data_IF_390472418496
#
_entry.id   IF_390472418496
#
_cell.length_a   1.000
_cell.length_b   1.000
_cell.length_c   1.000
_cell.angle_alpha   90.00
_cell.angle_beta   90.00
_cell.angle_gamma   90.00
#
_symmetry.space_group_name_H-M   'P 1'
#
loop_
_entity.id
_entity.type
_entity.pdbx_description
1 polymer ?
#
# COMPACT_ATOMS: atom_id res chain seq x y z
N UNK A 1 22.83 -58.06 -47.05
CA UNK A 1 23.88 -57.26 -46.62
C UNK A 1 22.96 -56.28 -45.73
N UNK A 2 22.58 -56.14 -44.97
CA UNK A 2 21.47 -55.23 -44.23
C UNK A 2 22.21 -54.11 -43.45
N UNK A 3 22.19 -52.86 -43.67
CA UNK A 3 23.07 -51.68 -43.26
C UNK A 3 22.08 -50.93 -42.22
N UNK A 4 22.08 -51.56 -40.58
CA UNK A 4 21.28 -50.61 -39.91
C UNK A 4 21.64 -49.48 -39.70
N UNK A 5 21.06 -47.76 -39.82
CA UNK A 5 21.05 -46.93 -39.68
C UNK A 5 20.45 -46.85 -37.68
N UNK A 6 21.73 -46.47 -36.91
CA UNK A 6 21.52 -45.73 -36.03
C UNK A 6 21.06 -44.54 -35.84
N UNK A 7 20.22 -44.38 -35.45
CA UNK A 7 19.32 -42.73 -35.18
C UNK A 7 19.99 -42.82 -33.46
N UNK A 8 20.76 -41.76 -33.48
CA UNK A 8 21.17 -41.28 -32.01
C UNK A 8 19.94 -39.98 -31.95
N UNK A 9 19.10 -40.11 -30.90
CA UNK A 9 18.30 -39.10 -30.26
C UNK A 9 18.86 -38.23 -29.71
N UNK A 10 19.15 -37.18 -30.33
CA UNK A 10 19.61 -35.81 -29.34
C UNK A 10 18.50 -35.96 -28.38
N UNK A 11 18.12 -35.53 -27.29
CA UNK A 11 17.50 -35.26 -26.50
C UNK A 11 18.04 -33.48 -25.99
N UNK A 12 17.37 -32.61 -27.03
CA UNK A 12 17.33 -31.42 -26.54
C UNK A 12 16.71 -30.80 -25.08
N UNK A 13 16.86 -30.68 -24.22
CA UNK A 13 16.76 -30.28 -22.58
C UNK A 13 16.33 -28.90 -22.60
N UNK A 14 15.34 -28.50 -23.38
CA UNK A 14 15.23 -26.75 -23.19
C UNK A 14 14.94 -26.33 -21.71
N UNK A 15 16.04 -26.21 -20.74
CA UNK A 15 15.69 -25.66 -19.72
C UNK A 15 15.07 -24.43 -19.86
N UNK A 16 13.78 -23.87 -19.81
CA UNK A 16 13.39 -22.62 -19.64
C UNK A 16 13.59 -22.30 -18.28
N UNK A 17 14.69 -20.95 -18.04
CA UNK A 17 14.74 -20.60 -17.28
C UNK A 17 13.67 -19.57 -16.81
N UNK A 18 12.81 -19.71 -16.28
CA UNK A 18 11.70 -18.63 -15.87
C UNK A 18 12.86 -17.97 -14.88
N UNK A 19 12.74 -16.92 -15.28
CA UNK A 19 13.46 -15.66 -14.61
C UNK A 19 11.68 -14.78 -13.94
N UNK A 20 11.61 -15.32 -12.94
CA UNK A 20 10.56 -14.70 -12.09
C UNK A 20 11.05 -13.37 -12.23
N UNK A 21 10.76 -12.45 -12.82
CA UNK A 21 10.54 -10.77 -12.51
C UNK A 21 9.80 -11.10 -11.21
N UNK A 22 10.33 -10.18 -10.42
CA UNK A 22 9.56 -9.99 -9.04
C UNK A 22 9.99 -8.19 -9.46
N UNK A 23 8.32 -8.05 -10.36
CA UNK A 23 8.22 -7.08 -10.65
C UNK A 23 7.90 -5.92 -9.12
N UNK A 24 9.12 -5.27 -8.90
CA UNK A 24 8.82 -4.59 -7.63
C UNK A 24 7.60 -3.28 -7.95
N UNK A 25 7.50 -3.47 -6.53
CA UNK A 25 6.47 -2.14 -6.65
C UNK A 25 6.86 -0.26 -6.52
N UNK A 26 6.33 -0.10 -7.85
CA UNK A 26 7.05 1.05 -8.68
C UNK A 26 7.06 2.30 -7.45
N UNK A 27 7.90 2.72 -6.62
CA UNK A 27 7.65 3.41 -5.85
C UNK A 27 8.16 5.17 -6.52
N UNK A 28 7.47 6.28 -6.52
CA UNK A 28 7.60 7.34 -6.87
C UNK A 28 7.93 8.04 -5.94
N UNK A 29 8.56 8.95 -5.74
CA UNK A 29 8.87 10.82 -4.82
C UNK A 29 7.96 11.69 -5.61
N UNK A 30 7.02 12.04 -4.91
CA UNK A 30 5.75 13.07 -4.75
C UNK A 30 5.43 13.65 -3.72
N UNK A 31 6.83 14.43 -3.24
CA UNK A 31 6.46 14.47 -1.37
C UNK A 31 6.26 16.25 -1.64
N UNK A 32 5.44 16.11 -0.20
CA UNK A 32 4.76 17.32 0.12
C UNK A 32 5.72 18.16 0.92
N UNK A 33 5.20 19.32 1.10
CA UNK A 33 5.91 20.71 1.38
C UNK A 33 5.19 20.96 2.72
N UNK A 34 3.64 20.25 2.62
CA UNK A 34 2.72 20.35 3.80
C UNK A 34 2.32 19.48 4.52
N UNK A 35 1.06 19.51 5.22
CA UNK A 35 0.33 18.71 5.86
C UNK A 35 1.37 17.31 6.69
N UNK A 36 2.04 17.70 7.19
CA UNK A 36 2.89 16.93 8.30
C UNK A 36 3.83 17.86 8.89
N UNK A 37 4.21 17.12 9.78
CA UNK A 37 5.56 17.56 11.15
C UNK A 37 6.71 16.89 11.13
N UNK A 38 7.79 17.31 11.05
CA UNK A 38 9.01 16.87 11.08
C UNK A 38 9.03 15.96 12.29
N UNK A 39 10.11 15.00 12.62
CA UNK A 39 9.90 14.19 13.87
C UNK A 39 11.32 13.78 14.26
N UNK A 40 12.17 13.43 15.63
CA UNK A 40 13.78 13.36 15.73
C UNK A 40 13.49 12.17 16.07
N UNK A 41 12.58 11.41 16.65
CA UNK A 41 12.40 10.13 16.29
C UNK A 41 10.71 9.54 16.80
N UNK A 42 10.64 8.45 16.13
CA UNK A 42 9.33 7.91 16.67
C UNK A 42 8.98 6.76 16.48
N UNK A 43 8.17 5.83 17.04
CA UNK A 43 7.55 4.61 17.34
C UNK A 43 6.86 3.97 16.78
N UNK A 44 6.94 2.91 15.35
CA UNK A 44 5.89 3.09 14.34
C UNK A 44 5.33 1.59 14.74
N UNK A 45 4.36 1.71 15.11
CA UNK A 45 3.45 0.13 15.30
C UNK A 45 2.04 0.00 15.00
N UNK A 46 1.44 0.99 14.28
CA UNK A 46 0.15 1.19 13.61
C UNK A 46 0.33 1.85 12.20
N UNK A 47 -0.21 0.64 11.28
CA UNK A 47 -0.38 1.42 9.85
C UNK A 47 -2.29 1.12 9.63
N UNK A 48 -2.44 2.51 8.91
CA UNK A 48 -4.03 2.53 8.63
C UNK A 48 -4.45 2.99 6.96
N UNK A 49 -4.81 1.86 7.07
CA UNK A 49 -5.34 1.88 5.78
C UNK A 49 -6.83 3.10 5.50
N UNK A 50 -6.42 3.96 4.01
CA UNK A 50 -8.16 4.83 3.83
C UNK A 50 -7.85 5.37 2.17
N UNK A 51 -8.95 5.60 2.21
CA UNK A 51 -9.53 5.78 0.73
C UNK A 51 -9.73 7.64 0.08
N UNK A 52 -8.79 7.88 -1.05
CA UNK A 52 -8.79 8.90 -1.35
C UNK A 52 -9.67 8.71 -2.54
N UNK A 53 -10.50 10.25 -2.90
CA UNK A 53 -10.15 10.94 -4.90
C UNK A 53 -10.32 12.43 -4.71
N UNK A 54 -10.18 13.11 -5.50
CA UNK A 54 -10.47 14.47 -5.86
C UNK A 54 -11.81 14.76 -5.91
N UNK A 55 -11.98 15.77 -5.26
CA UNK A 55 -13.52 16.19 -5.18
C UNK A 55 -13.88 17.57 -5.34
N UNK A 56 -12.34 18.19 -5.93
CA UNK A 56 -12.25 19.80 -5.74
C UNK A 56 -12.21 19.83 -7.04
N UNK A 57 -12.89 19.20 -8.32
CA UNK A 57 -13.17 19.36 -9.49
C UNK A 57 -12.06 18.59 -10.48
N UNK A 58 -12.24 18.37 -11.50
CA UNK A 58 -11.32 17.48 -12.90
C UNK A 58 -11.81 16.47 -12.48
N UNK A 59 -10.31 15.33 -12.83
CA UNK A 59 -10.23 13.76 -13.13
C UNK A 59 -10.15 13.18 -11.89
N UNK A 60 -11.32 12.38 -11.20
CA UNK A 60 -11.45 11.85 -9.50
C UNK A 60 -10.04 11.26 -9.29
N UNK A 61 -9.47 10.97 -9.98
CA UNK A 61 -8.19 9.75 -9.77
C UNK A 61 -6.95 10.32 -10.11
N UNK A 62 -6.99 11.42 -10.84
CA UNK A 62 -5.65 12.25 -10.64
C UNK A 62 -4.86 12.33 -9.63
N UNK A 63 -3.33 12.21 -9.64
CA UNK A 63 -2.84 11.78 -8.15
C UNK A 63 -2.24 13.50 -8.15
N UNK A 64 -2.22 14.21 -9.02
CA UNK A 64 -1.74 15.19 -8.49
C UNK A 64 -2.53 16.06 -8.38
N UNK A 65 -4.00 16.06 -8.80
CA UNK A 65 -4.93 16.78 -7.92
C UNK A 65 -5.31 16.13 -6.79
N UNK A 66 -5.14 14.88 -6.53
CA UNK A 66 -5.19 14.33 -4.99
C UNK A 66 -4.07 15.00 -4.16
N UNK A 67 -3.19 15.18 -4.58
CA UNK A 67 -1.75 16.12 -3.28
C UNK A 67 -2.43 17.18 -3.51
N UNK A 68 -2.72 18.45 -4.41
CA UNK A 68 -3.37 19.61 -4.49
C UNK A 68 -4.58 19.75 -3.13
N UNK A 69 -5.22 18.81 -3.20
CA UNK A 69 -6.38 18.75 -2.29
C UNK A 69 -5.80 18.28 -1.22
N UNK A 70 -4.66 17.74 -0.66
CA UNK A 70 -4.40 17.38 0.31
C UNK A 70 -3.66 18.72 1.57
N UNK A 71 -2.85 19.16 0.06
CA UNK A 71 -1.99 20.21 0.71
C UNK A 71 -3.33 21.79 0.77
N UNK A 72 -4.11 21.96 0.34
CA UNK A 72 -5.29 22.64 0.48
C UNK A 72 -5.96 22.76 1.95
N UNK A 73 -6.05 21.19 2.39
CA UNK A 73 -6.84 20.92 3.81
C UNK A 73 -5.96 20.94 4.60
N UNK A 74 -4.47 20.99 4.59
CA UNK A 74 -3.73 21.22 5.72
C UNK A 74 -3.33 19.56 6.10
N UNK A 75 -3.68 18.36 5.07
CA UNK A 75 -3.32 16.88 5.48
C UNK A 75 -2.42 16.44 4.43
N UNK A 76 -1.77 15.14 4.59
CA UNK A 76 -1.15 14.14 3.70
C UNK A 76 -1.49 12.69 4.38
N UNK A 77 -0.60 11.93 3.67
CA UNK A 77 -0.45 10.39 4.14
C UNK A 77 1.14 10.45 3.78
N UNK A 78 1.85 9.12 3.94
CA UNK A 78 2.65 8.44 4.18
C UNK A 78 2.89 7.87 2.50
N UNK A 79 1.87 7.20 1.99
CA UNK A 79 1.83 6.79 0.70
C UNK A 79 0.34 7.20 0.27
N UNK A 80 0.21 7.03 -1.01
CA UNK A 80 -0.75 7.15 -1.84
C UNK A 80 -0.64 5.94 -2.99
N UNK A 81 -1.29 4.83 -3.17
CA UNK A 81 -1.71 4.19 -4.48
C UNK A 81 -2.62 4.51 -5.44
N UNK A 82 -2.23 5.02 -6.57
CA UNK A 82 -3.02 4.89 -7.97
C UNK A 82 -3.58 4.07 -8.59
N UNK A 83 -4.04 3.79 -9.66
CA UNK A 83 -5.37 2.69 -10.04
C UNK A 83 -4.38 1.44 -10.49
N UNK A 84 -3.32 2.24 -11.33
CA UNK A 84 -2.54 1.29 -11.58
C UNK A 84 -1.27 0.45 -10.98
N UNK A 85 -1.40 0.98 -9.92
CA UNK A 85 -1.26 0.23 -8.28
C UNK A 85 0.65 0.67 -8.44
N UNK A 86 0.69 2.09 -8.69
CA UNK A 86 2.07 3.18 -8.45
C UNK A 86 1.42 3.46 -7.46
N UNK A 87 3.07 3.48 -6.48
CA UNK A 87 3.03 3.94 -5.64
C UNK A 87 3.74 4.96 -5.37
N UNK A 88 3.10 6.25 -4.85
CA UNK A 88 3.72 7.52 -4.68
C UNK A 88 4.09 7.29 -3.19
N UNK A 89 5.29 8.16 -2.82
CA UNK A 89 5.78 8.44 -1.64
C UNK A 89 5.37 10.17 -1.33
N UNK A 90 4.61 10.54 -0.64
CA UNK A 90 4.39 12.14 -0.26
C UNK A 90 5.03 12.51 1.14
N UNK A 91 5.12 11.61 2.36
CA UNK A 91 5.70 11.90 3.44
C UNK A 91 6.47 10.74 4.08
N UNK A 92 8.18 11.54 3.93
CA UNK A 92 8.89 10.24 4.56
C UNK A 92 8.15 9.34 6.32
N UNK A 93 9.08 7.78 5.89
CA UNK A 93 8.26 7.51 7.25
C UNK A 93 8.77 8.16 8.29
N UNK A 94 9.91 8.74 8.67
CA UNK A 94 10.56 9.41 9.78
C UNK A 94 9.41 10.48 10.15
N UNK A 95 8.78 10.84 9.14
CA UNK A 95 8.22 11.91 9.81
C UNK A 95 6.46 11.86 9.98
N UNK A 96 5.90 12.75 10.41
CA UNK A 96 4.37 12.44 10.99
C UNK A 96 3.50 13.36 9.79
N UNK A 97 2.99 12.46 9.39
CA UNK A 97 1.64 12.80 8.21
C UNK A 97 0.53 13.29 9.33
N UNK A 98 -0.35 13.86 8.33
CA UNK A 98 -1.41 14.12 9.09
C UNK A 98 -2.41 13.94 8.32
N UNK A 99 -3.14 12.09 9.10
CA UNK A 99 -3.80 11.27 7.85
C UNK A 99 -4.63 10.84 9.13
N UNK A 100 -4.69 10.66 9.96
CA UNK A 100 -5.79 10.13 11.00
C UNK A 100 -6.70 10.82 11.93
N UNK A 101 -6.15 12.31 12.21
CA UNK A 101 -7.13 13.31 12.47
C UNK A 101 -7.24 12.74 14.06
N UNK A 102 -8.64 12.79 14.63
CA UNK A 102 -8.91 12.73 16.17
C UNK A 102 -9.38 11.10 15.87
N UNK A 103 -8.54 10.20 16.59
CA UNK A 103 -8.06 8.93 16.51
C UNK A 103 -8.05 8.33 17.63
N UNK A 104 -7.99 7.12 18.04
CA UNK A 104 -8.11 6.45 19.18
C UNK A 104 -8.19 4.67 18.85
N UNK A 105 -7.48 3.93 19.46
CA UNK A 105 -6.96 2.51 19.53
C UNK A 105 -7.69 2.08 20.53
N UNK A 106 -8.02 0.43 20.43
CA UNK A 106 -8.88 -0.18 21.83
C UNK A 106 -8.18 -0.15 23.11
N UNK A 107 -6.82 0.51 22.75
CA UNK A 107 -5.54 0.14 23.78
C UNK A 107 -6.16 1.35 24.65
N UNK A 108 -6.48 2.36 23.85
CA UNK A 108 -7.14 3.51 24.83
C UNK A 108 -5.71 4.68 23.87
N UNK A 109 -4.89 4.43 23.36
CA UNK A 109 -3.84 5.79 22.53
C UNK A 109 -4.78 6.29 21.83
N UNK A 110 -4.92 7.28 21.84
CA UNK A 110 -5.04 8.54 21.08
C UNK A 110 -4.04 9.17 20.04
N UNK A 111 -4.63 10.37 19.37
CA UNK A 111 -3.46 10.59 18.05
C UNK A 111 -2.82 10.20 17.33
N UNK A 112 -2.98 9.10 16.26
CA UNK A 112 -2.42 7.98 15.93
C UNK A 112 -1.54 8.06 14.78
N UNK A 113 -1.70 9.60 14.20
CA UNK A 113 -0.57 10.11 13.77
C UNK A 113 0.63 10.24 13.86
N UNK A 114 1.58 9.70 15.45
CA UNK A 114 2.45 9.93 15.72
C UNK A 114 2.72 8.68 15.92
N UNK A 115 2.32 7.54 15.55
CA UNK A 115 2.72 6.08 15.91
C UNK A 115 2.64 5.49 14.80
N UNK A 116 1.65 5.99 13.80
CA UNK A 116 1.09 5.55 12.21
C UNK A 116 1.59 5.63 11.04
N UNK A 117 1.91 4.65 10.33
CA UNK A 117 1.66 5.12 8.67
C UNK A 117 0.53 4.89 8.18
N UNK A 118 0.38 5.91 7.38
CA UNK A 118 -1.33 6.52 6.62
C UNK A 118 -0.79 5.71 4.94
N UNK A 119 -1.63 5.14 4.36
CA UNK A 119 -1.89 4.83 2.96
C UNK A 119 -2.83 5.24 1.84
N UNK A 120 -3.50 5.78 1.50
CA UNK A 120 -4.39 6.37 0.37
C UNK A 120 -4.47 5.23 -0.54
N UNK A 121 -5.59 4.86 -0.64
CA UNK A 121 -5.99 3.84 -1.69
C UNK A 121 -6.86 4.98 -2.80
N UNK A 122 -6.58 4.86 -4.29
CA UNK A 122 -7.25 5.94 -4.88
C UNK A 122 -8.16 5.24 -5.33
N UNK A 123 -9.61 5.58 -4.62
CA UNK A 123 -10.84 4.72 -5.21
C UNK A 123 -11.94 5.53 -4.42
N UNK A 124 -13.37 5.74 -5.23
CA UNK A 124 -14.42 6.84 -4.90
C UNK A 124 -15.31 5.33 -3.83
N UNK A 125 -16.58 6.36 -3.95
CA UNK A 125 -17.67 5.87 -2.92
C UNK A 125 -18.19 4.20 -3.70
N UNK A 126 -18.01 4.89 -5.25
CA UNK A 126 -18.84 3.52 -6.18
C UNK A 126 -17.93 2.42 -6.71
N UNK A 127 -16.82 2.80 -6.83
CA UNK A 127 -16.12 2.25 -7.89
C UNK A 127 -15.10 1.46 -6.54
N UNK A 128 -14.82 0.28 -6.58
CA UNK A 128 -13.44 -0.11 -5.95
C UNK A 128 -12.12 -0.21 -6.36
N UNK A 129 -10.94 -0.40 -5.34
CA UNK A 129 -9.90 -0.89 -5.58
C UNK A 129 -9.07 -1.43 -6.69
N UNK A 130 -8.88 -1.49 -7.65
CA UNK A 130 -8.41 -2.14 -8.81
C UNK A 130 -7.19 -3.86 -7.84
N UNK A 131 -7.07 -5.00 -8.82
CA UNK A 131 -6.11 -5.73 -8.22
C UNK A 131 -4.74 -5.47 -8.22
N UNK A 132 -4.34 -4.53 -9.14
CA UNK A 132 -2.95 -4.03 -9.50
C UNK A 132 -2.63 -3.37 -7.97
N UNK A 133 -3.98 -2.15 -7.15
CA UNK A 133 -3.66 -1.43 -6.18
C UNK A 133 -3.57 -2.65 -4.89
N UNK A 134 -4.65 -3.77 -4.82
CA UNK A 134 -4.35 -4.55 -3.78
C UNK A 134 -3.12 -5.27 -3.96
N UNK A 135 -2.17 -5.65 -5.02
CA UNK A 135 -0.84 -6.43 -5.22
C UNK A 135 0.13 -5.09 -4.43
N UNK A 136 -0.17 -4.38 -4.84
CA UNK A 136 1.06 -3.50 -4.48
C UNK A 136 0.52 -2.36 -2.92
N UNK A 137 -0.66 -2.42 -2.74
CA UNK A 137 -0.80 -2.52 -1.25
C UNK A 137 -0.48 -3.52 -0.11
N UNK A 138 -0.52 -5.32 -0.64
CA UNK A 138 -0.06 -6.25 -0.30
C UNK A 138 1.55 -6.17 0.31
N UNK A 139 2.19 -5.40 -1.73
CA UNK A 139 3.51 -5.39 -0.97
C UNK A 139 4.48 -4.64 -0.38
N UNK A 140 3.75 -3.43 -0.30
CA UNK A 140 4.28 -2.68 0.42
C UNK A 140 4.46 -2.61 2.03
N UNK A 141 2.88 -3.78 2.74
CA UNK A 141 2.24 -3.51 3.80
C UNK A 141 3.75 -4.49 4.32
N UNK A 142 3.88 -5.77 3.52
CA UNK A 142 4.78 -6.70 3.52
C UNK A 142 6.25 -6.35 3.94
N UNK A 143 7.09 -5.23 3.16
CA UNK A 143 8.10 -4.53 3.26
C UNK A 143 7.81 -3.74 4.34
N UNK A 144 7.30 -3.10 4.81
CA UNK A 144 6.79 -2.34 6.07
C UNK A 144 6.67 -3.23 7.98
N UNK A 145 6.36 -4.48 7.42
CA UNK A 145 6.19 -5.82 8.55
C UNK A 145 7.74 -6.18 8.89
N UNK A 146 8.77 -6.16 7.65
CA UNK A 146 9.73 -6.10 8.01
C UNK A 146 10.76 -4.76 8.41
N UNK A 147 10.37 -3.81 8.39
CA UNK A 147 11.33 -2.70 9.37
C UNK A 147 10.41 -2.47 10.11
N UNK A 148 9.14 -2.64 10.48
CA UNK A 148 8.51 -2.17 11.26
C UNK A 148 7.61 -3.26 12.07
N UNK A 149 7.73 -3.07 13.89
CA UNK A 149 7.17 -4.21 14.25
C UNK A 149 5.55 -3.21 14.54
N UNK A 150 4.74 -4.07 13.07
CA UNK A 150 3.59 -2.93 13.37
C UNK A 150 2.75 -4.50 14.14
N UNK A 151 1.75 -3.53 14.78
CA UNK A 151 0.86 -4.63 16.35
C UNK A 151 -0.26 -4.47 15.31
N UNK A 152 -1.07 -3.70 14.54
CA UNK A 152 -2.61 -3.46 14.28
C UNK A 152 -2.04 -2.86 12.93
N UNK A 153 -2.78 -3.46 12.08
CA UNK A 153 -3.18 -2.97 10.39
C UNK A 153 -4.34 -2.70 10.71
N UNK A 154 -4.93 -1.23 10.48
CA UNK A 154 -6.46 -0.76 10.56
C UNK A 154 -7.14 0.09 9.32
N UNK A 155 -8.34 0.31 9.66
CA UNK A 155 -9.24 1.01 8.41
C UNK A 155 -8.87 2.35 9.26
N UNK A 156 -9.09 3.06 8.27
CA UNK A 156 -9.35 4.71 8.99
C UNK A 156 -10.87 4.59 9.97
N UNK A 157 -12.49 3.82 9.59
CA UNK A 157 -13.33 3.60 10.35
C UNK A 157 -13.48 3.22 11.64
N UNK A 158 -12.12 2.23 11.73
CA UNK A 158 -11.71 1.44 12.69
C UNK A 158 -11.79 2.11 14.17
N UNK A 159 -10.41 2.97 13.63
CA UNK A 159 -9.63 4.11 14.63
C UNK A 159 -10.74 5.76 15.20
N UNK A 160 -11.77 5.73 13.79
CA UNK A 160 -12.70 6.99 14.02
C UNK A 160 -14.26 6.74 13.86
N UNK A 161 -14.90 5.61 14.66
CA UNK A 161 -15.91 5.28 14.12
C UNK A 161 -16.57 6.34 14.63
N UNK A 162 -17.95 6.36 13.43
CA UNK A 162 -18.98 7.60 13.57
C UNK A 162 -18.97 8.88 12.49
N UNK A 163 -17.08 8.95 12.82
CA UNK A 163 -16.65 9.94 11.93
C UNK A 163 -16.08 10.08 10.26
N UNK A 164 -15.58 8.74 10.22
CA UNK A 164 -14.78 8.37 8.92
C UNK A 164 -15.54 6.83 8.45
N UNK A 165 -15.59 6.72 7.31
CA UNK A 165 -16.35 5.28 6.88
C UNK A 165 -15.05 4.37 5.88
N UNK A 166 -14.05 4.99 5.33
CA UNK A 166 -12.88 4.46 4.98
C UNK A 166 -12.34 3.46 5.38
N UNK A 167 -11.66 2.52 4.59
CA UNK A 167 -11.68 2.56 3.00
C UNK A 167 -13.07 1.95 2.42
N UNK A 168 -13.15 2.49 1.91
CA UNK A 168 -14.64 2.28 0.61
C UNK A 168 -14.57 0.86 -0.41
N UNK A 169 -15.16 0.06 -0.14
CA UNK A 169 -15.42 -0.89 -1.00
C UNK A 169 -14.16 -1.68 -1.36
N UNK A 170 -13.75 -1.88 -0.11
CA UNK A 170 -12.33 -2.43 0.19
C UNK A 170 -12.58 -3.83 0.29
N UNK A 171 -12.15 -5.10 -0.11
CA UNK A 171 -12.11 -6.41 0.60
C UNK A 171 -10.93 -6.39 1.63
N UNK A 172 -11.58 -6.29 2.78
CA UNK A 172 -10.13 -6.88 3.60
C UNK A 172 -10.21 -8.08 4.32
N UNK A 173 -11.06 -9.00 3.65
CA UNK A 173 -10.98 -10.93 3.88
C UNK A 173 -9.68 -10.82 2.75
N UNK A 174 -10.05 -10.24 1.63
CA UNK A 174 -8.82 -10.76 0.43
C UNK A 174 -7.39 -10.38 1.13
N UNK A 175 -6.76 -8.91 1.47
CA UNK A 175 -6.29 -8.51 1.78
C UNK A 175 -5.62 -9.26 3.07
N UNK A 176 -6.09 -9.69 4.54
CA UNK A 176 -5.76 -9.89 5.57
C UNK A 176 -5.29 -11.75 5.01
N UNK A 177 -6.12 -12.06 3.91
CA UNK A 177 -4.97 -13.68 3.56
C UNK A 177 -4.30 -13.44 2.47
N UNK A 178 -3.63 -12.61 1.38
CA UNK A 178 -3.24 -12.18 1.22
C UNK A 178 -1.52 -11.57 1.71
N UNK A 179 -2.03 -10.79 2.62
CA UNK A 179 -0.79 -10.14 4.00
C UNK A 179 -0.14 -11.94 4.65
N UNK A 180 -0.75 -12.58 4.98
CA UNK A 180 -0.66 -13.85 5.99
C UNK A 180 0.08 -14.88 5.62
N UNK A 181 -0.55 -15.47 3.63
CA UNK A 181 -0.27 -16.82 3.32
C UNK A 181 1.27 -16.57 2.93
N UNK A 182 2.42 -15.65 3.10
CA UNK A 182 3.63 -15.71 3.05
C UNK A 182 4.57 -15.79 3.97
N UNK A 183 4.11 -15.82 5.08
CA UNK A 183 5.06 -15.85 6.66
C UNK A 183 5.42 -17.79 6.83
N UNK A 184 4.17 -18.76 5.40
CA UNK A 184 4.32 -20.12 6.03
C UNK A 184 5.46 -20.43 5.14
N UNK A 185 5.99 -19.75 3.55
CA UNK A 185 7.04 -20.79 3.13
C UNK A 185 8.01 -20.35 3.10
N UNK A 186 8.94 -19.88 4.36
CA UNK A 186 9.70 -19.67 5.31
C UNK A 186 10.45 -20.20 6.07
N UNK A 187 9.92 -21.89 5.94
CA UNK A 187 9.88 -22.43 7.12
C UNK A 187 10.98 -23.99 6.31
#
# INVERSE_FOLDING_TARGET
MQFMIKYNRIQILFCTLILGLSIQAQIVDKKMSTGFRTATSRNIDVLIIHSVFNNSGGENYDIDLIIKQFARYGVSAHYVIGREGVIYRLVDEKNIAYHAGKSSLPDGRQSLNSCSLGIEMVCSYTESITDLQMESLVKLTKDLQTRYKLKYILRHSDIAPGRKTDPWNFDWEKFNQMITINTNQLK
#
